data_IF_709611234992
#
_entry.id   IF_709611234992
#
_cell.length_a   1.000
_cell.length_b   1.000
_cell.length_c   1.000
_cell.angle_alpha   90.00
_cell.angle_beta   90.00
_cell.angle_gamma   90.00
#
_symmetry.space_group_name_H-M   'P 1'
#
loop_
_entity.id
_entity.type
_entity.pdbx_description
1 polymer ?
#
# COMPACT_ATOMS: atom_id res chain seq x y z
N UNK A 1 -26.01 -41.66 52.96
CA UNK A 1 -26.69 -40.43 52.17
C UNK A 1 -25.89 -40.12 51.76
N UNK A 2 -26.72 -39.90 50.64
CA UNK A 2 -26.09 -39.83 48.92
C UNK A 2 -26.00 -38.39 48.68
N UNK A 3 -24.35 -37.91 48.58
CA UNK A 3 -24.53 -36.62 48.00
C UNK A 3 -24.92 -36.48 46.25
N UNK A 4 -25.55 -35.46 45.91
CA UNK A 4 -25.84 -34.95 44.32
C UNK A 4 -24.85 -34.22 43.70
N UNK A 5 -24.87 -34.49 42.44
CA UNK A 5 -24.51 -33.67 41.66
C UNK A 5 -24.19 -32.11 42.10
N UNK A 6 -23.06 -32.04 40.84
CA UNK A 6 -23.24 -31.16 40.03
C UNK A 6 -21.65 -30.62 39.13
N UNK A 7 -22.25 -30.67 38.19
CA UNK A 7 -20.68 -30.52 37.18
C UNK A 7 -20.66 -28.92 36.41
N UNK A 8 -19.85 -28.14 36.91
CA UNK A 8 -19.48 -27.18 36.35
C UNK A 8 -18.14 -27.09 35.77
N UNK A 9 -18.59 -27.55 34.61
CA UNK A 9 -16.97 -27.41 33.74
C UNK A 9 -17.36 -26.00 32.73
N UNK A 10 -16.13 -25.08 33.13
CA UNK A 10 -15.93 -23.91 32.70
C UNK A 10 -15.78 -23.73 30.95
N UNK A 11 -16.69 -23.84 30.45
CA UNK A 11 -16.82 -23.92 29.02
C UNK A 11 -16.41 -21.99 28.45
N UNK A 12 -15.08 -22.14 28.66
CA UNK A 12 -14.54 -20.93 27.87
C UNK A 12 -14.70 -21.27 25.99
N UNK A 13 -16.11 -21.28 25.78
CA UNK A 13 -16.51 -20.91 24.51
C UNK A 13 -15.48 -20.13 23.68
N UNK A 14 -14.84 -20.83 23.11
CA UNK A 14 -13.58 -20.50 21.87
C UNK A 14 -15.47 -20.38 20.40
N UNK A 15 -15.85 -19.44 20.88
CA UNK A 15 -16.34 -19.05 19.57
C UNK A 15 -15.83 -18.90 18.09
N UNK A 16 -16.02 -19.13 17.32
CA UNK A 16 -15.52 -19.80 15.99
C UNK A 16 -14.79 -18.44 15.21
N UNK A 17 -14.18 -17.34 15.33
CA UNK A 17 -14.25 -16.07 14.88
C UNK A 17 -14.57 -15.89 13.52
N UNK A 18 -15.92 -15.17 13.25
CA UNK A 18 -16.26 -15.43 12.14
C UNK A 18 -15.63 -15.39 11.15
N UNK A 19 -15.23 -15.65 10.19
CA UNK A 19 -14.27 -15.19 8.85
C UNK A 19 -15.01 -14.26 8.29
N UNK A 20 -15.77 -13.00 8.51
CA UNK A 20 -15.60 -12.02 8.21
C UNK A 20 -14.91 -11.42 6.88
N UNK A 21 -15.32 -12.27 6.08
CA UNK A 21 -14.41 -12.09 4.35
C UNK A 21 -13.68 -10.15 4.51
N UNK A 22 -12.13 -10.40 4.77
CA UNK A 22 -11.62 -9.29 5.21
C UNK A 22 -11.97 -8.13 4.26
N UNK A 23 -12.53 -6.76 3.87
CA UNK A 23 -12.74 -6.05 2.57
C UNK A 23 -11.97 -6.16 2.13
N UNK A 24 -11.60 -7.15 0.71
CA UNK A 24 -10.79 -6.76 0.07
C UNK A 24 -9.90 -5.18 -0.74
N UNK A 25 -9.28 -4.89 -0.07
CA UNK A 25 -8.62 -3.68 -0.11
C UNK A 25 -8.46 -3.19 -1.79
N UNK A 26 -9.25 -2.59 -2.39
CA UNK A 26 -8.35 -1.79 -3.88
C UNK A 26 -8.58 -0.59 -3.57
N UNK A 27 -6.77 -0.26 -2.70
CA UNK A 27 -6.16 0.47 -3.39
C UNK A 27 -5.77 0.87 -4.46
N UNK A 28 -6.27 1.37 -5.23
CA UNK A 28 -6.69 0.98 -6.98
C UNK A 28 -5.04 0.17 -7.68
N UNK A 29 -5.61 -1.08 -7.59
CA UNK A 29 -4.86 -1.54 -8.54
C UNK A 29 -2.96 -2.64 -7.43
N UNK A 30 -2.76 -1.98 -6.30
CA UNK A 30 -1.77 -1.99 -5.53
C UNK A 30 -2.08 -2.90 -4.75
N UNK A 31 -1.60 -4.25 -5.03
CA UNK A 31 -1.64 -5.55 -3.47
C UNK A 31 -0.55 -5.24 -2.93
N UNK A 32 -0.88 -4.75 -1.60
CA UNK A 32 -0.17 -5.19 -0.32
C UNK A 32 0.09 -6.37 0.10
N UNK A 33 1.25 -6.65 1.10
CA UNK A 33 1.60 -7.95 1.44
C UNK A 33 0.25 -8.39 2.57
N UNK A 34 -0.02 -9.60 2.97
CA UNK A 34 -1.88 -9.78 3.83
C UNK A 34 -0.90 -9.00 4.82
N UNK A 35 0.11 -9.38 5.64
CA UNK A 35 0.46 -8.69 6.82
C UNK A 35 0.79 -7.12 6.54
N UNK A 36 1.16 -6.35 5.91
CA UNK A 36 1.22 -5.42 5.67
C UNK A 36 -0.02 -4.55 5.82
N UNK A 37 -0.93 -5.19 4.56
CA UNK A 37 -2.58 -4.93 4.81
C UNK A 37 -2.89 -4.62 6.06
N UNK A 38 -2.97 -5.39 7.36
CA UNK A 38 -3.82 -5.98 7.99
C UNK A 38 -2.86 -4.55 9.27
N UNK A 39 -1.48 -4.39 9.58
CA UNK A 39 -0.85 -3.49 10.40
C UNK A 39 -1.37 -1.72 9.99
N UNK A 40 -1.36 -2.04 8.27
CA UNK A 40 -2.02 -0.54 7.91
C UNK A 40 -3.41 -0.58 8.14
N UNK A 41 -4.23 -1.33 8.76
CA UNK A 41 -5.99 -1.37 8.62
C UNK A 41 -5.47 -0.52 10.19
N UNK A 42 -4.97 -1.69 11.01
CA UNK A 42 -5.08 -1.28 12.73
C UNK A 42 -4.38 -0.34 12.81
N UNK A 43 -3.26 0.64 12.22
CA UNK A 43 -2.70 2.06 12.26
C UNK A 43 -3.46 3.04 12.08
N UNK A 44 -4.51 2.57 10.85
CA UNK A 44 -5.52 3.60 10.60
C UNK A 44 -6.59 3.95 11.59
N UNK A 45 -7.05 3.10 11.98
CA UNK A 45 -8.01 2.76 13.36
C UNK A 45 -7.33 3.21 14.37
N UNK A 46 -6.29 3.21 15.30
CA UNK A 46 -5.08 3.59 15.99
C UNK A 46 -5.42 5.31 15.69
N UNK A 47 -5.25 5.66 14.69
CA UNK A 47 -4.72 7.10 14.06
C UNK A 47 -5.94 8.28 14.15
N UNK A 48 -7.53 6.99 14.27
CA UNK A 48 -8.75 7.80 13.94
C UNK A 48 -9.27 8.38 12.81
N UNK A 49 -8.48 7.72 11.65
CA UNK A 49 -8.61 8.37 10.13
C UNK A 49 -9.46 7.41 9.18
N UNK A 50 -10.07 7.48 8.23
CA UNK A 50 -10.50 6.75 7.10
C UNK A 50 -9.32 6.32 6.55
N UNK A 51 -9.72 4.71 6.07
CA UNK A 51 -8.56 4.24 5.40
C UNK A 51 -7.84 5.16 4.63
N UNK A 52 -9.01 5.87 3.02
CA UNK A 52 -8.34 6.38 2.16
C UNK A 52 -7.77 7.71 2.39
N UNK A 53 -7.98 8.41 3.70
CA UNK A 53 -7.32 9.94 4.41
C UNK A 53 -6.29 8.98 4.31
N UNK A 54 -5.25 8.08 5.19
CA UNK A 54 -4.22 7.64 5.95
C UNK A 54 -3.25 7.27 4.69
N UNK A 55 -3.74 6.68 3.31
CA UNK A 55 -3.19 5.72 2.33
C UNK A 55 -2.92 7.18 1.87
N UNK A 56 -3.56 7.90 1.32
CA UNK A 56 -3.49 9.83 0.57
C UNK A 56 -2.47 10.58 1.65
N UNK A 57 -2.38 10.15 3.27
CA UNK A 57 -1.06 10.90 3.47
C UNK A 57 -0.01 10.84 3.90
N UNK A 58 0.03 8.76 3.66
CA UNK A 58 1.87 8.08 3.51
C UNK A 58 1.84 8.10 1.89
N UNK A 59 1.45 8.25 1.45
CA UNK A 59 1.52 8.25 -0.33
C UNK A 59 1.79 9.77 -0.58
N UNK A 60 1.61 10.83 -0.17
CA UNK A 60 2.02 12.43 -0.27
C UNK A 60 2.92 12.59 0.55
N UNK A 61 3.17 11.90 2.05
CA UNK A 61 4.43 11.52 2.66
C UNK A 61 6.04 10.97 1.41
N UNK A 62 5.96 9.99 0.77
CA UNK A 62 6.61 8.86 0.26
C UNK A 62 7.28 10.02 -0.90
N UNK A 63 6.31 10.31 -1.37
CA UNK A 63 6.52 11.29 -2.87
C UNK A 63 6.75 12.39 -2.62
N UNK A 64 6.53 13.32 -1.29
CA UNK A 64 7.25 14.62 -0.61
C UNK A 64 9.18 14.07 -0.57
N UNK A 65 9.28 13.22 0.31
CA UNK A 65 10.31 12.71 0.42
C UNK A 65 11.33 12.45 -0.31
N UNK A 66 11.24 11.48 -1.31
CA UNK A 66 11.67 10.96 -2.56
C UNK A 66 11.71 11.76 -3.54
N UNK A 67 11.00 13.16 -4.33
CA UNK A 67 10.96 14.10 -4.74
C UNK A 67 12.16 14.44 -6.01
N UNK A 68 13.00 14.61 -4.79
CA UNK A 68 14.33 15.23 -5.15
C UNK A 68 15.42 13.65 -5.34
N UNK A 69 15.43 12.51 -5.04
CA UNK A 69 16.24 11.50 -5.61
C UNK A 69 15.90 11.14 -6.78
N UNK A 70 14.32 10.92 -7.20
CA UNK A 70 13.78 10.73 -8.62
C UNK A 70 14.07 11.86 -9.40
N UNK A 71 14.09 13.01 -9.38
CA UNK A 71 14.49 14.11 -9.80
C UNK A 71 15.64 13.89 -10.54
N UNK A 72 17.03 13.31 -9.64
CA UNK A 72 18.08 13.11 -10.14
C UNK A 72 18.34 12.07 -10.91
N UNK A 73 17.12 10.88 -10.84
CA UNK A 73 17.24 9.33 -11.74
C UNK A 73 16.40 10.17 -13.15
N UNK A 74 15.40 11.07 -13.08
CA UNK A 74 15.15 11.58 -14.37
C UNK A 74 16.45 13.05 -15.06
N UNK A 75 16.62 13.48 -14.53
CA UNK A 75 17.62 14.28 -15.46
C UNK A 75 18.82 13.45 -15.82
N UNK A 76 19.20 12.57 -15.17
CA UNK A 76 20.38 11.23 -15.93
C UNK A 76 19.70 10.34 -17.42
N UNK A 77 18.35 10.35 -16.71
CA UNK A 77 17.72 9.43 -17.62
C UNK A 77 17.61 10.48 -19.39
N UNK A 78 17.12 11.74 -18.70
CA UNK A 78 16.77 12.73 -20.26
C UNK A 78 17.89 12.79 -20.64
N UNK A 79 19.25 13.02 -20.25
CA UNK A 79 20.64 13.14 -20.77
C UNK A 79 20.82 11.71 -21.61
N UNK A 80 20.72 10.37 -21.08
CA UNK A 80 21.07 9.37 -21.47
C UNK A 80 20.29 9.35 -23.49
N UNK A 81 19.18 9.71 -23.39
CA UNK A 81 18.46 9.68 -24.38
C UNK A 81 18.42 10.96 -24.74
N UNK A 82 19.00 11.86 -25.17
CA UNK A 82 19.34 12.95 -25.30
C UNK A 82 17.94 13.95 -25.24
N UNK A 83 16.94 13.97 -24.50
CA UNK A 83 15.66 14.99 -24.41
C UNK A 83 16.19 15.71 -23.16
N UNK A 84 14.82 16.54 -22.59
CA UNK A 84 15.08 17.12 -21.78
C UNK A 84 14.15 17.08 -20.77
N UNK A 85 15.01 16.71 -19.54
CA UNK A 85 13.85 16.70 -18.29
C UNK A 85 12.44 16.72 -18.10
N UNK A 86 11.92 17.90 -18.69
CA UNK A 86 10.74 18.36 -18.76
C UNK A 86 10.15 16.94 -19.71
N UNK A 87 10.75 16.82 -21.08
CA UNK A 87 9.87 16.31 -21.76
C UNK A 87 9.82 14.59 -21.44
N UNK A 88 11.10 14.78 -20.63
CA UNK A 88 11.22 13.02 -20.17
C UNK A 88 10.21 12.91 -19.18
N UNK A 89 9.88 13.51 -18.08
CA UNK A 89 9.01 13.92 -17.16
C UNK A 89 7.00 13.45 -18.15
N UNK A 90 7.64 14.06 -18.72
CA UNK A 90 5.62 13.77 -19.39
C UNK A 90 5.94 13.05 -20.59
N UNK A 91 6.55 12.35 -20.96
CA UNK A 91 6.56 10.70 -21.97
C UNK A 91 6.24 9.80 -20.36
N UNK A 92 7.05 9.36 -19.60
CA UNK A 92 7.30 8.94 -18.29
C UNK A 92 5.71 8.99 -17.63
N UNK A 93 4.93 9.97 -17.73
CA UNK A 93 3.96 10.51 -16.94
C UNK A 93 2.79 9.54 -17.77
N UNK A 94 2.85 9.88 -19.12
CA UNK A 94 1.71 9.55 -19.81
C UNK A 94 1.97 7.85 -20.09
N UNK A 95 3.28 7.22 -19.36
CA UNK A 95 3.04 5.72 -19.88
C UNK A 95 4.05 5.13 -21.08
N UNK A 96 4.71 6.41 -21.50
CA UNK A 96 5.77 5.75 -22.94
C UNK A 96 7.11 5.13 -22.00
N UNK A 97 7.60 4.84 -23.37
CA UNK A 97 8.64 3.92 -23.60
C UNK A 97 9.94 4.77 -23.85
N UNK A 98 10.55 5.04 -22.81
CA UNK A 98 12.09 6.30 -23.37
C UNK A 98 12.91 4.96 -24.16
N UNK A 99 12.94 3.85 -24.35
CA UNK A 99 13.67 2.78 -25.29
C UNK A 99 13.70 3.11 -26.58
N UNK A 100 12.04 3.66 -27.05
CA UNK A 100 12.01 3.76 -28.48
C UNK A 100 12.75 4.63 -29.01
N UNK A 101 13.61 5.73 -28.07
CA UNK A 101 14.11 6.89 -28.81
C UNK A 101 15.95 6.33 -28.70
N UNK A 102 15.97 5.28 -27.99
CA UNK A 102 17.75 5.02 -28.25
C UNK A 102 17.49 4.04 -29.10
N UNK A 103 17.15 3.78 -30.22
CA UNK A 103 16.94 2.67 -31.48
C UNK A 103 16.73 3.64 -32.77
N UNK A 104 16.64 5.51 -33.07
CA UNK A 104 17.03 5.86 -33.91
C UNK A 104 17.75 6.88 -34.55
N UNK A 105 19.23 6.39 -33.57
CA UNK A 105 20.48 7.06 -33.55
C UNK A 105 21.34 6.47 -33.80
#
# INVERSE_FOLDING_TARGET
>A
MTNNLDSGEDNIGCTPVVNEKMPSFSVGTVPLGDHDQDWFVVMTKLANKSLRANVANVLSFYVRRRKEEYREILEYTAKKYGITPEECFERLKNGEDLDSLAKGK
#
